data_IF_348251583599
#
_entry.id   IF_348251583599
#
_cell.length_a   1.000
_cell.length_b   1.000
_cell.length_c   1.000
_cell.angle_alpha   90.00
_cell.angle_beta   90.00
_cell.angle_gamma   90.00
#
_symmetry.space_group_name_H-M   'P 1'
#
loop_
_entity.id
_entity.type
_entity.pdbx_description
1 polymer ?
#
# COMPACT_ATOMS: atom_id res chain seq x y z
N UNK A 1 -0.53 6.12 -10.09
CA UNK A 1 -0.16 4.69 -9.45
C UNK A 1 1.38 4.25 -10.44
N UNK A 2 0.60 3.63 -11.20
CA UNK A 2 1.89 2.63 -12.03
C UNK A 2 3.18 3.57 -12.88
N UNK A 3 2.91 4.61 -12.79
CA UNK A 3 4.15 5.79 -13.56
C UNK A 3 5.06 6.23 -12.79
N UNK A 4 4.41 6.71 -11.56
CA UNK A 4 5.16 6.63 -9.98
C UNK A 4 5.93 5.60 -9.27
N UNK A 5 5.43 4.29 -9.69
CA UNK A 5 6.30 3.13 -9.06
C UNK A 5 7.32 2.90 -10.09
N UNK A 6 7.18 2.84 -11.55
CA UNK A 6 8.19 2.74 -12.69
C UNK A 6 9.21 3.77 -12.25
N UNK A 7 8.77 5.40 -11.74
CA UNK A 7 9.82 6.31 -11.92
C UNK A 7 10.89 5.70 -10.04
N UNK A 8 10.48 5.54 -9.14
CA UNK A 8 10.56 5.07 -8.09
C UNK A 8 11.82 4.33 -8.81
N UNK A 9 11.13 3.19 -9.02
CA UNK A 9 11.81 1.95 -9.60
C UNK A 9 13.86 2.13 -10.44
N UNK A 10 12.74 3.10 -11.40
CA UNK A 10 14.17 3.97 -12.35
C UNK A 10 15.48 4.38 -11.10
N UNK A 11 15.23 5.04 -10.13
CA UNK A 11 15.99 5.52 -9.00
C UNK A 11 16.64 4.27 -8.07
N UNK A 12 16.25 3.23 -8.42
CA UNK A 12 16.59 1.81 -7.97
C UNK A 12 15.91 1.86 -6.59
N UNK A 13 14.74 2.05 -6.23
CA UNK A 13 14.09 1.51 -5.19
C UNK A 13 13.14 0.44 -5.55
N UNK A 14 13.16 -0.47 -4.44
CA UNK A 14 12.36 -1.25 -4.12
C UNK A 14 10.61 -0.74 -3.82
N UNK A 15 9.75 -0.73 -4.67
CA UNK A 15 8.41 -0.35 -4.58
C UNK A 15 7.70 -0.95 -3.91
N UNK A 16 7.03 -0.38 -2.74
CA UNK A 16 5.41 -1.19 -1.85
C UNK A 16 4.42 0.11 -2.01
N UNK A 17 3.22 -0.83 -1.94
CA UNK A 17 2.16 -0.39 -1.98
C UNK A 17 1.09 -0.21 -1.07
N UNK A 18 0.52 0.89 -1.05
CA UNK A 18 -0.43 0.86 0.32
C UNK A 18 -0.32 0.11 1.28
N UNK A 19 1.17 1.31 1.95
CA UNK A 19 1.55 0.37 3.33
C UNK A 19 1.00 1.50 4.47
N UNK A 20 0.25 0.33 5.36
CA UNK A 20 -0.31 0.87 6.58
C UNK A 20 1.18 0.86 8.18
N UNK A 21 1.52 2.08 8.26
CA UNK A 21 2.69 2.46 8.80
C UNK A 21 2.24 3.71 9.94
N UNK A 22 3.03 3.98 11.03
CA UNK A 22 3.08 5.03 11.71
C UNK A 22 2.47 6.27 11.59
N UNK A 23 2.39 6.74 10.65
CA UNK A 23 1.44 8.32 9.88
C UNK A 23 0.38 7.80 9.11
N UNK A 24 0.00 6.62 9.39
CA UNK A 24 -1.46 6.07 8.50
C UNK A 24 -1.31 5.11 6.90
N UNK A 25 -1.58 5.40 6.16
CA UNK A 25 -1.24 4.24 5.22
C UNK A 25 -0.66 5.47 4.06
N UNK A 26 0.21 5.08 3.51
CA UNK A 26 1.33 5.22 2.54
C UNK A 26 0.96 5.26 1.52
N UNK A 27 0.12 6.01 0.57
CA UNK A 27 0.20 5.17 -1.33
C UNK A 27 1.49 4.54 -1.88
N UNK A 28 2.53 4.88 -1.36
CA UNK A 28 3.96 4.10 -1.90
C UNK A 28 4.83 4.76 -0.99
N UNK A 29 5.84 3.39 -0.70
CA UNK A 29 7.10 3.70 -0.07
C UNK A 29 8.39 2.88 -1.14
N UNK A 30 9.02 3.32 -1.01
CA UNK A 30 10.43 2.59 -1.60
C UNK A 30 11.39 2.08 -0.69
N UNK A 31 12.27 1.45 -1.14
CA UNK A 31 13.26 1.59 0.29
C UNK A 31 14.34 1.10 -1.01
N UNK A 32 15.75 1.63 -0.99
CA UNK A 32 17.14 1.64 -1.77
C UNK A 32 18.03 1.32 -0.69
N UNK A 33 18.93 0.32 -0.18
CA UNK A 33 19.51 0.33 1.21
C UNK A 33 18.87 0.93 2.35
N UNK A 34 20.02 1.85 2.90
CA UNK A 34 19.15 2.33 3.93
C UNK A 34 18.47 3.31 3.85
N UNK A 35 17.90 4.03 2.50
CA UNK A 35 17.06 4.95 2.27
C UNK A 35 15.90 4.98 2.26
N UNK A 36 14.82 5.55 2.66
CA UNK A 36 13.05 5.20 2.10
C UNK A 36 12.48 6.36 2.01
N UNK A 37 11.83 6.02 0.83
CA UNK A 37 11.59 7.22 0.42
C UNK A 37 9.76 6.92 0.56
N UNK A 38 8.67 7.92 0.84
CA UNK A 38 7.59 7.74 0.34
C UNK A 38 6.74 8.81 -0.34
N UNK A 39 6.04 8.38 -1.11
CA UNK A 39 5.18 9.21 -2.03
C UNK A 39 3.69 8.97 -1.69
N UNK A 40 2.97 10.20 -1.35
CA UNK A 40 1.52 10.50 -1.65
C UNK A 40 0.65 10.94 -2.49
N UNK A 41 -0.19 10.22 -3.35
CA UNK A 41 -0.77 10.79 -4.30
C UNK A 41 -1.97 11.29 -4.27
N UNK A 42 -2.68 12.53 -5.00
CA UNK A 42 -3.98 13.29 -4.93
C UNK A 42 -3.58 13.86 -6.26
N UNK A 43 -5.28 13.98 -6.76
CA UNK A 43 -5.59 14.65 -8.40
C UNK A 43 -5.00 16.15 -7.76
N UNK A 44 -4.95 17.10 -6.99
CA UNK A 44 -4.65 17.89 -7.07
C UNK A 44 -3.25 18.07 -6.04
N UNK A 45 -3.04 19.66 -5.38
CA UNK A 45 -1.81 19.86 -4.34
C UNK A 45 -2.87 20.50 -3.79
N UNK A 46 -3.24 19.97 -2.24
CA UNK A 46 -4.09 20.77 -1.20
C UNK A 46 -3.20 21.03 -0.01
N UNK A 47 -3.88 21.85 1.26
CA UNK A 47 -3.47 21.50 2.40
C UNK A 47 -3.61 20.33 3.04
N UNK A 48 -4.33 19.61 2.68
CA UNK A 48 -4.73 18.19 3.47
C UNK A 48 -3.52 17.41 2.95
N UNK A 49 -3.55 17.33 2.07
CA UNK A 49 -2.07 16.46 0.77
C UNK A 49 -0.71 16.79 2.04
N UNK A 50 -0.78 18.34 1.55
CA UNK A 50 0.66 18.84 2.11
C UNK A 50 0.49 18.34 4.04
N UNK A 51 -0.49 18.36 4.44
CA UNK A 51 -0.68 17.77 5.67
C UNK A 51 -0.37 15.92 5.93
N UNK A 52 -0.52 15.45 4.90
CA UNK A 52 -0.44 13.98 4.71
C UNK A 52 0.84 13.33 4.66
N UNK A 53 1.54 14.27 3.80
CA UNK A 53 3.15 14.39 3.17
C UNK A 53 3.75 14.85 4.92
N UNK A 54 3.51 15.64 5.54
CA UNK A 54 4.62 16.16 6.74
C UNK A 54 4.16 15.16 7.31
N UNK A 55 3.45 14.67 7.55
CA UNK A 55 3.38 13.29 9.02
C UNK A 55 4.75 12.30 8.91
N UNK A 56 5.08 11.79 7.21
CA UNK A 56 5.86 11.18 6.93
C UNK A 56 7.53 11.41 6.94
N UNK A 57 7.61 13.05 7.12
CA UNK A 57 8.85 13.37 7.29
C UNK A 57 9.66 13.17 8.51
N UNK A 58 9.04 12.17 9.43
CA UNK A 58 10.03 11.89 11.06
C UNK A 58 10.54 10.04 10.20
N UNK A 59 9.56 9.82 10.00
CA UNK A 59 9.47 8.34 9.79
C UNK A 59 10.49 7.92 7.99
N UNK A 60 10.57 9.12 7.20
CA UNK A 60 10.90 8.87 5.99
C UNK A 60 11.98 9.74 5.65
N UNK A 61 13.07 9.33 4.87
CA UNK A 61 14.65 9.98 4.54
C UNK A 61 13.82 11.22 3.57
N UNK A 62 13.05 10.57 2.36
CA UNK A 62 12.44 11.73 1.42
C UNK A 62 10.81 11.56 1.39
N UNK A 63 10.48 12.42 1.38
CA UNK A 63 8.97 12.52 1.39
C UNK A 63 8.41 13.39 -0.11
N UNK A 64 7.67 13.04 -1.22
CA UNK A 64 7.47 13.54 -2.20
C UNK A 64 5.87 12.81 -2.29
N UNK A 65 5.32 14.22 -3.00
CA UNK A 65 4.07 14.03 -3.49
C UNK A 65 3.50 13.50 -5.07
N UNK A 66 2.58 12.91 -5.49
CA UNK A 66 2.63 13.14 -6.61
C UNK A 66 0.81 13.22 -7.18
N UNK A 67 0.63 14.72 -7.87
CA UNK A 67 -0.03 14.54 -8.92
C UNK A 67 -0.08 14.82 -10.39
N UNK A 68 -1.61 14.85 -10.89
CA UNK A 68 -1.69 15.02 -12.18
C UNK A 68 -1.23 16.65 -12.75
N UNK A 69 -0.53 16.70 -13.85
CA UNK A 69 -0.56 17.79 -14.38
C UNK A 69 -1.47 18.50 -14.60
N UNK A 70 -2.16 19.72 -13.98
CA UNK A 70 -2.69 20.61 -14.26
C UNK A 70 -2.85 21.49 -15.82
N UNK A 71 -3.83 21.76 -16.58
CA UNK A 71 -3.86 22.28 -17.55
C UNK A 71 -3.86 23.91 -16.83
N UNK A 72 -3.06 25.01 -16.75
CA UNK A 72 -2.48 26.36 -17.16
C UNK A 72 -3.38 26.59 -15.03
N UNK A 73 -2.76 26.55 -14.23
CA UNK A 73 -2.88 26.74 -12.99
C UNK A 73 -2.18 28.40 -12.24
N UNK A 74 -2.54 29.18 -12.32
CA UNK A 74 -1.99 30.51 -11.75
C UNK A 74 -1.22 30.22 -10.56
N UNK A 75 -2.10 29.52 -9.30
CA UNK A 75 -1.25 29.91 -8.47
C UNK A 75 -0.44 28.48 -8.16
N UNK A 76 -0.32 27.25 -9.07
CA UNK A 76 0.83 26.31 -8.74
C UNK A 76 1.73 26.52 -8.24
N UNK A 77 2.73 27.32 -8.74
CA UNK A 77 4.25 27.70 -8.20
C UNK A 77 4.05 27.87 -7.26
N UNK A 78 3.21 29.10 -6.14
CA UNK A 78 2.77 29.11 -4.98
C UNK A 78 2.60 27.83 -4.05
N UNK A 79 1.65 26.84 -4.76
CA UNK A 79 1.32 25.70 -3.71
C UNK A 79 2.60 25.11 -3.80
N UNK A 80 3.67 24.97 -4.89
CA UNK A 80 4.67 23.86 -4.83
C UNK A 80 5.80 23.97 -4.22
N UNK A 81 5.66 26.00 -3.87
CA UNK A 81 6.85 26.16 -2.73
C UNK A 81 6.31 25.83 -1.60
N UNK A 82 4.99 26.05 -0.99
CA UNK A 82 4.34 25.56 0.30
C UNK A 82 4.81 23.91 0.06
N UNK A 83 5.16 23.01 -0.34
CA UNK A 83 5.72 21.83 -0.16
C UNK A 83 7.07 21.72 0.09
N UNK A 84 7.74 22.20 -0.84
CA UNK A 84 9.36 22.84 -0.60
C UNK A 84 9.26 23.25 0.59
N UNK A 85 9.12 24.08 1.12
CA UNK A 85 9.31 24.93 2.40
C UNK A 85 9.05 24.29 3.50
N UNK A 86 8.45 22.69 3.53
CA UNK A 86 8.16 21.77 4.34
C UNK A 86 9.06 20.24 4.44
N UNK A 87 9.88 20.52 3.23
CA UNK A 87 10.79 19.89 2.30
C UNK A 87 10.15 18.38 1.89
N UNK A 88 8.93 18.58 1.32
CA UNK A 88 8.08 17.85 0.48
C UNK A 88 8.49 17.92 -0.86
N UNK A 89 9.06 16.94 -1.72
CA UNK A 89 8.80 17.03 -3.45
C UNK A 89 8.18 16.92 -3.95
N UNK A 90 7.50 17.56 -4.90
CA UNK A 90 6.52 17.49 -5.78
C UNK A 90 6.85 17.40 -7.08
N UNK A 91 6.16 15.53 -7.51
CA UNK A 91 6.19 15.17 -8.72
C UNK A 91 4.82 15.07 -9.83
N UNK A 92 4.98 15.68 -10.78
CA UNK A 92 3.73 16.25 -11.93
C UNK A 92 3.56 14.89 -12.68
N UNK A 93 2.79 14.49 -12.84
CA UNK A 93 2.46 13.41 -13.48
C UNK A 93 1.48 13.85 -14.87
N UNK A 94 2.32 14.06 -16.18
CA UNK A 94 1.31 14.44 -17.65
C UNK A 94 1.19 13.16 -18.10
N UNK A 95 0.19 13.28 -18.79
CA UNK A 95 -0.30 11.88 -19.48
C UNK A 95 -0.98 10.90 -18.97
N UNK A 96 -1.34 10.52 -17.66
CA UNK A 96 -1.53 9.86 -16.61
C UNK A 96 -2.54 8.90 -17.41
N UNK A 97 -1.87 7.20 -16.88
CA UNK A 97 -2.85 6.06 -17.70
C UNK A 97 -2.41 6.49 -19.18
N UNK A 98 -1.70 6.46 -19.64
CA UNK A 98 -1.33 6.37 -20.96
C UNK A 98 0.47 5.97 -21.35
N UNK A 99 0.76 5.33 -22.19
CA UNK A 99 1.97 5.10 -22.70
C UNK A 99 2.72 6.10 -22.77
N UNK A 100 2.40 7.25 -22.84
CA UNK A 100 3.24 8.46 -22.79
C UNK A 100 3.46 9.56 -21.96
N UNK A 101 2.57 8.35 -20.63
CA UNK A 101 2.85 8.87 -18.85
C UNK A 101 4.35 9.39 -18.85
N UNK A 102 4.67 10.42 -18.27
CA UNK A 102 6.33 10.76 -17.83
C UNK A 102 5.43 11.20 -16.28
N UNK A 103 6.86 12.23 -15.79
CA UNK A 103 6.75 12.67 -14.63
C UNK A 103 8.14 13.40 -14.93
N UNK A 104 7.53 14.65 -14.18
CA UNK A 104 8.25 15.68 -13.74
C UNK A 104 8.40 16.55 -12.13
N UNK A 105 9.72 16.57 -11.69
CA UNK A 105 9.91 16.94 -11.13
C UNK A 105 9.97 18.08 -10.59
N UNK A 106 8.85 18.74 -10.00
CA UNK A 106 8.67 20.58 -9.85
C UNK A 106 9.08 21.06 -8.78
N UNK A 107 9.76 20.49 -7.72
CA UNK A 107 9.79 20.10 -6.60
C UNK A 107 10.86 19.27 -5.73
N UNK A 108 11.81 19.74 -5.26
CA UNK A 108 12.81 18.46 -4.58
C UNK A 108 12.31 18.49 -3.09
N UNK A 109 12.50 16.98 -2.16
CA UNK A 109 12.46 17.06 -0.97
C UNK A 109 13.89 17.30 0.17
N UNK A 110 13.75 17.36 0.87
CA UNK A 110 14.72 17.52 1.65
C UNK A 110 15.31 16.15 2.02
N UNK A 111 16.31 15.86 2.17
CA UNK A 111 16.93 14.70 2.91
C UNK A 111 16.77 14.74 4.39
N UNK A 112 15.82 13.89 4.93
CA UNK A 112 16.13 13.49 6.41
C UNK A 112 17.03 12.79 6.76
N UNK A 113 18.15 13.28 7.53
CA UNK A 113 19.38 11.85 7.73
C UNK A 113 18.55 11.07 9.15
N UNK A 114 17.57 12.05 9.89
CA UNK A 114 17.29 11.27 11.23
C UNK A 114 15.99 10.61 11.34
N UNK A 115 15.80 10.35 10.03
CA UNK A 115 14.43 9.96 10.06
C UNK A 115 14.07 8.46 10.42
N UNK A 116 13.50 7.67 11.65
CA UNK A 116 13.20 6.55 12.06
C UNK A 116 12.87 5.81 10.89
N UNK A 117 13.09 5.05 9.50
CA UNK A 117 12.73 4.87 8.49
C UNK A 117 12.24 2.98 8.94
N UNK A 118 13.15 2.59 10.45
CA UNK A 118 12.68 1.09 10.81
C UNK A 118 11.33 1.10 11.19
N UNK A 119 10.43 2.09 11.74
CA UNK A 119 9.17 2.28 11.73
C UNK A 119 8.47 2.00 10.79
N UNK A 120 8.65 1.64 9.73
CA UNK A 120 7.81 1.95 8.50
C UNK A 120 8.31 0.08 8.50
N UNK A 121 9.90 0.28 7.84
CA UNK A 121 10.23 -0.92 7.46
C UNK A 121 9.93 -2.46 7.91
N UNK A 122 9.72 -2.02 9.23
CA UNK A 122 8.76 -3.29 9.74
C UNK A 122 7.50 -3.89 9.19
N UNK A 123 6.46 -2.47 8.52
CA UNK A 123 5.65 -3.08 8.11
C UNK A 123 5.65 -3.88 6.69
N UNK A 124 6.77 -3.20 5.98
CA UNK A 124 6.56 -3.85 4.59
C UNK A 124 6.78 -5.39 4.39
N UNK A 125 5.99 -5.59 3.55
CA UNK A 125 5.88 -7.49 3.19
C UNK A 125 5.82 -6.99 1.34
N UNK A 126 5.81 -8.30 0.78
CA UNK A 126 6.46 -8.57 -0.24
C UNK A 126 5.33 -8.70 -1.00
N UNK A 127 4.26 -8.87 -0.35
CA UNK A 127 2.21 -8.90 -0.74
C UNK A 127 2.25 -7.30 -1.73
N UNK A 128 2.67 -6.20 -0.60
CA UNK A 128 2.79 -4.76 -0.85
C UNK A 128 3.09 -4.62 -2.60
N UNK A 129 4.06 -5.23 -2.75
CA UNK A 129 4.71 -4.77 -4.38
C UNK A 129 3.75 -5.48 -5.14
N UNK A 130 2.82 -6.73 -5.16
CA UNK A 130 1.82 -7.27 -6.28
C UNK A 130 0.34 -6.66 -6.36
N UNK A 131 -0.05 -7.15 -4.87
CA UNK A 131 -1.04 -7.15 -4.70
C UNK A 131 -2.25 -5.70 -4.60
N UNK A 132 -1.52 -5.00 -4.46
CA UNK A 132 -2.28 -3.31 -5.20
C UNK A 132 -1.97 -2.45 -5.90
N UNK A 133 -2.68 -1.39 -6.51
CA UNK A 133 -2.15 -0.71 -7.70
C UNK A 133 -2.55 0.69 -6.71
N UNK A 134 -1.29 1.22 -6.06
CA UNK A 134 -1.31 2.42 -5.33
C UNK A 134 -2.52 3.43 -6.21
N UNK A 135 -3.23 4.29 -5.38
CA UNK A 135 -4.40 5.14 -6.48
C UNK A 135 -5.71 4.56 -6.84
N UNK A 136 -5.83 3.28 -6.57
CA UNK A 136 -6.88 2.54 -6.89
C UNK A 136 -8.61 2.82 -6.04
N UNK A 137 -9.32 3.24 -6.56
CA UNK A 137 -10.55 3.35 -5.83
C UNK A 137 -11.48 1.93 -5.49
N UNK A 138 -11.29 1.39 -4.32
CA UNK A 138 -11.88 0.43 -4.07
C UNK A 138 -11.42 -0.81 -3.56
N UNK A 139 -11.00 -0.86 -2.39
CA UNK A 139 -10.17 -2.04 -1.25
C UNK A 139 -9.03 -2.56 -2.07
N UNK A 140 -8.44 -2.43 -2.72
CA UNK A 140 -7.39 -2.63 -3.30
C UNK A 140 -5.81 -3.14 -1.97
N UNK A 141 -6.07 -2.61 -1.02
CA UNK A 141 -5.10 -2.52 0.12
C UNK A 141 -4.45 -4.00 0.34
N UNK A 142 -3.44 -4.21 0.30
CA UNK A 142 -3.15 -5.56 1.13
C UNK A 142 -3.17 -5.79 2.51
N UNK A 143 -3.61 -6.80 3.45
CA UNK A 143 -3.78 -6.64 4.93
C UNK A 143 -3.75 -8.13 5.40
N UNK A 144 -3.11 -8.14 6.41
CA UNK A 144 -2.73 -9.65 6.82
C UNK A 144 -4.30 -10.27 6.95
N UNK A 145 -5.40 -9.94 6.94
CA UNK A 145 -6.49 -10.62 6.71
C UNK A 145 -6.88 -11.24 5.39
N UNK A 146 -6.12 -10.34 4.06
CA UNK A 146 -5.99 -10.46 2.81
C UNK A 146 -5.01 -11.66 2.70
N UNK A 147 -4.00 -11.85 3.08
CA UNK A 147 -2.84 -12.08 3.03
C UNK A 147 -3.03 -14.27 4.13
N UNK A 148 -3.90 -13.84 4.66
CA UNK A 148 -4.88 -15.40 5.32
C UNK A 148 -5.81 -15.91 4.70
N UNK A 149 -6.69 -15.11 3.69
CA UNK A 149 -7.44 -15.60 3.01
C UNK A 149 -6.83 -16.26 1.54
N UNK A 150 -5.85 -15.57 1.18
CA UNK A 150 -5.01 -16.00 0.07
C UNK A 150 -4.71 -17.69 0.39
N UNK A 151 -3.45 -17.31 1.60
CA UNK A 151 -2.97 -18.97 2.21
C UNK A 151 -4.17 -20.00 2.10
N UNK A 152 -5.42 -19.37 2.51
CA UNK A 152 -6.10 -20.25 2.66
C UNK A 152 -7.40 -20.89 1.60
N UNK A 153 -7.07 -20.28 0.58
CA UNK A 153 -7.24 -20.67 -0.99
C UNK A 153 -6.17 -21.50 -1.59
N UNK A 154 -4.61 -21.42 -1.55
CA UNK A 154 -4.05 -21.72 -1.71
C UNK A 154 -3.92 -23.58 -1.18
N UNK A 155 -4.01 -23.52 -0.31
CA UNK A 155 -3.95 -24.40 0.79
C UNK A 155 -5.61 -25.90 0.26
N UNK A 156 -7.01 -24.87 0.20
CA UNK A 156 -7.60 -25.40 -0.50
C UNK A 156 -7.47 -25.94 -1.74
N UNK A 157 -7.37 -25.56 -2.43
CA UNK A 157 -6.49 -25.20 -3.72
C UNK A 157 -5.64 -27.00 -3.83
N UNK A 158 -5.02 -27.02 -3.29
CA UNK A 158 -4.29 -28.14 -3.47
C UNK A 158 -5.06 -29.48 -2.01
N UNK A 159 -5.53 -29.07 -1.46
CA UNK A 159 -6.29 -29.98 -0.75
C UNK A 159 -7.34 -29.70 -0.50
N UNK A 160 -8.43 -30.60 -1.41
CA UNK A 160 -9.54 -30.05 -1.86
C UNK A 160 -10.98 -30.55 -0.93
N UNK A 161 -11.13 -30.12 0.12
CA UNK A 161 -12.49 -31.14 1.00
C UNK A 161 -11.84 -30.96 2.33
N UNK A 162 -10.39 -30.33 2.25
CA UNK A 162 -9.79 -30.49 3.62
C UNK A 162 -10.75 -29.42 4.70
N UNK A 163 -9.82 -29.84 6.03
CA UNK A 163 -11.03 -29.37 7.15
C UNK A 163 -9.95 -27.84 7.33
N UNK A 164 -11.28 -26.59 7.67
CA UNK A 164 -11.00 -25.40 8.18
C UNK A 164 -9.84 -25.41 9.41
N UNK A 165 -10.19 -26.30 10.06
CA UNK A 165 -9.05 -26.42 11.10
C UNK A 165 -7.52 -26.79 11.18
N UNK A 166 -7.44 -27.87 10.16
CA UNK A 166 -6.15 -27.97 9.78
C UNK A 166 -5.69 -27.27 8.67
N UNK A 167 -6.51 -26.64 7.38
CA UNK A 167 -6.11 -25.48 7.00
C UNK A 167 -5.56 -24.26 7.68
N UNK A 168 -5.91 -24.13 8.45
CA UNK A 168 -5.35 -22.91 9.97
C UNK A 168 -4.08 -23.15 10.16
N UNK A 169 -3.80 -24.46 10.80
CA UNK A 169 -2.39 -25.00 11.58
C UNK A 169 -1.32 -24.55 10.67
N UNK A 170 -1.69 -24.75 8.95
CA UNK A 170 -0.78 -24.59 7.92
C UNK A 170 -0.89 -23.44 7.24
N UNK A 171 -1.47 -22.86 7.18
CA UNK A 171 -2.05 -21.66 6.34
C UNK A 171 -0.99 -20.71 7.14
N UNK A 172 -0.55 -20.45 8.28
CA UNK A 172 -0.08 -19.77 8.84
C UNK A 172 -1.32 -18.23 9.32
N UNK A 173 -1.52 -17.43 10.11
CA UNK A 173 -2.72 -16.80 10.20
C UNK A 173 -2.41 -15.37 10.95
N UNK A 174 -3.32 -14.65 10.69
CA UNK A 174 -2.71 -13.04 11.89
C UNK A 174 -3.39 -13.58 12.72
N UNK A 175 -4.71 -14.10 13.33
CA UNK A 175 -5.72 -13.76 14.53
C UNK A 175 -4.40 -14.81 15.58
N UNK A 176 -4.79 -14.17 17.20
CA UNK A 176 -4.14 -14.75 18.48
C UNK A 176 -4.07 -16.36 18.68
N UNK A 177 -5.03 -17.09 18.24
CA UNK A 177 -5.09 -18.33 18.22
C UNK A 177 -5.81 -18.84 16.91
N UNK A 178 -5.97 -20.35 17.04
CA UNK A 178 -6.03 -20.95 16.02
C UNK A 178 -7.82 -21.02 16.17
N UNK A 179 -8.26 -21.15 17.79
CA UNK A 179 -10.11 -21.24 17.71
C UNK A 179 -10.50 -19.63 17.62
N UNK A 180 -10.06 -18.80 17.64
CA UNK A 180 -10.36 -16.93 17.31
C UNK A 180 -10.50 -17.09 15.53
N UNK A 181 -9.80 -17.41 14.98
CA UNK A 181 -9.29 -17.96 13.31
C UNK A 181 -10.26 -18.56 13.06
N UNK A 182 -10.40 -19.58 13.60
CA UNK A 182 -11.43 -20.80 12.94
C UNK A 182 -13.07 -19.54 12.92
N UNK A 183 -13.72 -19.52 14.37
CA UNK A 183 -14.71 -18.75 14.99
C UNK A 183 -14.97 -17.71 13.77
N UNK A 184 -14.20 -16.60 13.28
CA UNK A 184 -13.99 -15.56 12.81
C UNK A 184 -14.39 -16.02 11.49
N UNK A 185 -13.19 -16.30 10.84
CA UNK A 185 -13.62 -16.83 9.32
C UNK A 185 -14.64 -17.66 9.23
N UNK A 186 -14.73 -18.72 9.63
CA UNK A 186 -16.02 -19.29 9.23
C UNK A 186 -17.49 -18.21 9.75
N UNK A 187 -17.89 -17.90 10.26
CA UNK A 187 -18.62 -16.30 10.30
C UNK A 187 -18.89 -15.30 8.74
N UNK A 188 -17.12 -15.52 8.13
CA UNK A 188 -17.22 -14.28 7.69
C UNK A 188 -17.05 -15.14 6.22
N UNK A 189 -16.93 -16.09 5.74
CA UNK A 189 -17.24 -17.28 4.77
C UNK A 189 -18.56 -17.61 4.44
N UNK A 190 -19.17 -18.51 5.70
CA UNK A 190 -20.81 -18.43 5.87
C UNK A 190 -21.17 -17.48 5.06
N UNK A 191 -20.89 -15.88 5.58
CA UNK A 191 -21.73 -14.72 4.94
C UNK A 191 -21.52 -14.11 3.76
N UNK A 192 -20.43 -15.08 3.11
CA UNK A 192 -19.90 -15.11 1.60
C UNK A 192 -19.20 -13.65 1.07
N UNK A 193 -18.28 -13.42 2.89
CA UNK A 193 -17.92 -12.22 2.39
C UNK A 193 -16.30 -12.41 1.80
N UNK A 194 -15.87 -13.42 1.58
CA UNK A 194 -14.45 -14.36 1.42
C UNK A 194 -14.97 -14.90 0.06
N UNK A 195 -14.88 -14.12 -0.99
CA UNK A 195 -14.93 -15.21 -2.64
C UNK A 195 -14.27 -16.17 -2.81
N UNK A 196 -14.40 -17.41 -3.34
CA UNK A 196 -14.18 -18.34 -3.29
C UNK A 196 -13.42 -19.57 -2.39
N UNK A 197 -14.24 -19.08 -1.03
CA UNK A 197 -13.96 -19.73 -0.17
C UNK A 197 -15.59 -20.24 0.51
N UNK A 198 -15.74 -21.42 0.73
CA UNK A 198 -17.03 -21.88 1.12
C UNK A 198 -16.61 -23.00 2.41
N UNK A 199 -17.92 -22.77 3.81
CA UNK A 199 -17.77 -23.78 4.63
C UNK A 199 -18.67 -23.97 4.42
N UNK A 200 -18.85 -25.70 4.79
CA UNK A 200 -19.80 -26.75 5.23
C UNK A 200 -20.96 -25.80 6.59
N UNK A 201 -22.37 -26.20 6.27
CA UNK A 201 -23.06 -25.90 7.33
C UNK A 201 -22.73 -26.13 8.52
N UNK A 202 -21.87 -27.55 8.87
CA UNK A 202 -21.10 -27.73 10.22
C UNK A 202 -20.24 -27.35 10.60
N UNK A 203 -19.79 -25.66 9.79
CA UNK A 203 -18.30 -25.68 10.01
C UNK A 203 -16.81 -26.00 9.60
N UNK A 204 -16.87 -27.32 9.21
CA UNK A 204 -16.05 -28.11 9.37
C UNK A 204 -14.97 -28.31 7.99
N UNK A 205 -15.98 -27.90 7.16
CA UNK A 205 -14.93 -27.94 5.81
C UNK A 205 -14.86 -26.74 4.95
N UNK A 206 -13.83 -26.56 4.47
CA UNK A 206 -13.02 -25.26 3.28
C UNK A 206 -13.53 -26.13 1.88
N UNK A 207 -14.36 -25.07 1.29
CA UNK A 207 -14.81 -25.89 -0.20
C UNK A 207 -14.49 -24.44 -1.06
N UNK A 208 -13.42 -25.16 -2.70
CA UNK A 208 -13.41 -23.48 -3.30
C UNK A 208 -14.60 -23.74 -4.34
#
# INVERSE_FOLDING_TARGET
GPTVAAWLSAQGFDVYQEVEAYAGIADMVGTCGPQLAVVEMKVALSFELLWQAVRWRGVAHQVWVAVPRAKGSTGRGMAERCFEDRGVGVLTVAHAGTESAHITMTARPEFNRKADAEMVRKRLREQHKTFALAGSVGGGRWTEFKGTVQRLREYAQAHPGALLGAALKEAKHHYASDAGARSRLADLIGKGTVPGLRVEPDGRKVLL
#
